data_IF_104069949603
#
_entry.id   IF_104069949603
#
_cell.length_a   1.000
_cell.length_b   1.000
_cell.length_c   1.000
_cell.angle_alpha   90.00
_cell.angle_beta   90.00
_cell.angle_gamma   90.00
#
_symmetry.space_group_name_H-M   'P 1'
#
loop_
_entity.id
_entity.type
_entity.pdbx_description
1 polymer ?
#
# COMPACT_ATOMS: atom_id res chain seq x y z
N UNK A 1 10.09 0.54 3.71
CA UNK A 1 10.26 0.94 2.23
C UNK A 1 8.91 1.53 1.84
N UNK A 2 7.70 0.80 2.12
CA UNK A 2 6.23 1.07 1.49
C UNK A 2 5.33 2.15 2.48
N UNK A 3 6.24 1.86 3.99
CA UNK A 3 5.71 3.01 4.64
C UNK A 3 6.54 4.66 4.53
N UNK A 4 7.24 4.29 4.26
CA UNK A 4 8.39 5.94 3.56
C UNK A 4 7.64 5.97 2.38
N UNK A 5 7.25 5.32 1.14
CA UNK A 5 6.79 5.58 0.08
C UNK A 5 5.59 6.80 0.34
N UNK A 6 4.76 5.87 1.16
CA UNK A 6 3.49 6.46 1.39
C UNK A 6 3.20 7.27 2.17
N UNK A 7 4.15 7.74 3.31
CA UNK A 7 4.01 9.34 3.99
C UNK A 7 4.88 10.25 2.83
N UNK A 8 5.29 9.83 1.91
CA UNK A 8 5.78 10.93 0.83
C UNK A 8 4.63 11.21 -0.20
N UNK A 9 4.06 10.16 -0.80
CA UNK A 9 2.95 10.11 -1.39
C UNK A 9 1.77 11.07 -1.08
N UNK A 10 1.78 11.10 0.17
CA UNK A 10 0.92 11.55 1.63
C UNK A 10 1.07 13.41 1.41
N UNK A 11 2.03 13.23 1.67
CA UNK A 11 2.98 14.92 2.07
C UNK A 11 2.91 15.46 0.52
N UNK A 12 2.75 14.82 -0.34
CA UNK A 12 3.21 15.86 -1.73
C UNK A 12 1.42 15.66 -2.16
N UNK A 13 0.22 14.98 -1.75
CA UNK A 13 -0.98 14.77 -2.12
C UNK A 13 -1.77 16.23 -0.93
N UNK A 14 -1.32 16.60 -0.14
CA UNK A 14 -1.58 17.32 0.92
C UNK A 14 -1.02 19.02 0.51
N UNK A 15 0.62 19.14 0.42
CA UNK A 15 1.36 20.00 -0.10
C UNK A 15 1.48 20.55 -1.46
N UNK A 16 1.62 19.64 -2.34
CA UNK A 16 2.06 20.47 -3.36
C UNK A 16 1.11 20.26 -4.63
N UNK A 17 0.30 19.53 -4.76
CA UNK A 17 -0.72 19.08 -6.12
C UNK A 17 0.10 19.05 -7.31
N UNK A 18 1.53 19.00 -7.05
CA UNK A 18 1.88 18.54 -8.55
C UNK A 18 3.34 17.45 -8.06
N UNK A 19 3.10 16.83 -8.79
CA UNK A 19 4.56 15.22 -8.88
C UNK A 19 5.54 15.79 -9.77
N UNK A 20 6.27 15.27 -9.20
CA UNK A 20 7.68 15.39 -9.71
C UNK A 20 7.93 15.15 -11.72
N UNK A 21 8.66 15.89 -12.74
CA UNK A 21 8.42 15.74 -13.44
C UNK A 21 8.56 14.53 -14.44
N UNK A 22 7.16 14.34 -14.90
CA UNK A 22 7.87 12.68 -15.40
C UNK A 22 7.22 11.62 -15.06
N UNK A 23 6.23 11.78 -13.91
CA UNK A 23 5.14 11.12 -13.19
C UNK A 23 3.83 11.36 -12.75
N UNK A 24 3.38 10.41 -12.83
CA UNK A 24 1.94 11.13 -12.52
C UNK A 24 1.67 10.41 -11.02
N UNK A 25 1.29 11.14 -9.70
CA UNK A 25 1.06 11.18 -8.68
C UNK A 25 -0.41 10.37 -8.58
N UNK A 26 -0.84 9.51 -7.64
CA UNK A 26 -2.42 8.40 -7.27
C UNK A 26 -3.12 10.34 -7.37
N UNK A 27 -4.31 9.59 -8.24
CA UNK A 27 -5.61 10.50 -7.56
C UNK A 27 -6.53 9.89 -6.93
N UNK A 28 -6.21 9.05 -6.17
CA UNK A 28 -6.52 8.60 -4.93
C UNK A 28 -5.65 8.45 -4.15
N UNK A 29 -6.35 8.98 -2.53
CA UNK A 29 -5.74 9.63 -1.43
C UNK A 29 -5.05 8.21 -0.77
N UNK A 30 -3.67 8.24 -0.82
CA UNK A 30 -2.24 7.54 -0.18
C UNK A 30 -2.20 6.99 1.20
N UNK A 31 -3.59 7.76 1.98
CA UNK A 31 -3.66 7.63 3.15
C UNK A 31 -4.02 6.46 3.54
N UNK A 32 -4.44 5.85 2.54
CA UNK A 32 -5.16 4.18 2.84
C UNK A 32 -4.12 3.58 3.31
N UNK A 33 -3.07 3.53 2.53
CA UNK A 33 -1.48 2.52 2.38
C UNK A 33 -0.99 3.20 3.54
N UNK A 34 -0.68 4.29 4.15
CA UNK A 34 0.08 4.76 5.14
C UNK A 34 -0.49 4.39 6.31
N UNK A 35 -1.69 4.09 6.52
CA UNK A 35 -2.59 3.82 7.97
C UNK A 35 -2.34 2.14 7.63
N UNK A 36 -2.37 1.50 6.89
CA UNK A 36 -2.48 0.01 6.63
C UNK A 36 -0.63 -0.66 7.04
N UNK A 37 0.10 0.46 6.12
CA UNK A 37 1.34 0.20 6.73
C UNK A 37 1.86 0.58 7.86
N UNK A 38 1.55 1.63 8.83
CA UNK A 38 1.72 2.07 10.57
C UNK A 38 0.81 0.92 11.21
N UNK A 39 -0.32 0.22 11.00
CA UNK A 39 -0.96 -0.41 11.58
C UNK A 39 0.24 -1.53 11.71
N UNK A 40 0.75 -1.93 10.83
CA UNK A 40 1.82 -3.60 10.86
C UNK A 40 2.18 -3.88 12.14
N UNK A 41 2.64 -3.24 13.11
CA UNK A 41 3.16 -4.27 14.16
C UNK A 41 2.37 -4.45 15.24
N UNK A 42 1.17 -4.10 14.95
CA UNK A 42 0.43 -3.97 15.99
C UNK A 42 -0.62 -4.92 15.81
N UNK A 43 -0.86 -5.24 13.76
CA UNK A 43 -1.57 -6.01 13.15
C UNK A 43 -0.88 -7.83 13.18
N UNK A 44 0.57 -8.12 13.65
CA UNK A 44 1.05 -9.06 13.52
C UNK A 44 1.31 -9.55 14.73
N UNK A 45 0.51 -8.90 15.61
CA UNK A 45 0.69 -9.38 17.29
C UNK A 45 -0.32 -10.66 17.61
N UNK A 46 -1.65 -10.40 17.20
CA UNK A 46 -2.21 -11.54 16.81
C UNK A 46 -3.04 -12.27 15.74
N UNK A 47 -3.47 -13.30 16.06
CA UNK A 47 -3.58 -14.70 14.61
C UNK A 47 -4.72 -13.89 13.81
N UNK A 48 -5.55 -13.83 14.61
CA UNK A 48 -7.23 -13.13 14.05
C UNK A 48 -6.92 -11.53 12.94
N UNK A 49 -6.52 -10.94 14.18
CA UNK A 49 -6.13 -9.47 13.56
C UNK A 49 -5.07 -9.57 12.27
N UNK A 50 -4.08 -10.48 12.52
CA UNK A 50 -3.09 -10.24 10.97
C UNK A 50 -4.07 -10.98 9.84
N UNK A 51 -5.07 -12.05 9.85
CA UNK A 51 -5.58 -12.45 8.78
C UNK A 51 -6.39 -11.53 8.25
N UNK A 52 -6.93 -10.61 9.21
CA UNK A 52 -8.18 -9.46 8.51
C UNK A 52 -6.47 -7.95 7.90
N UNK A 53 -5.58 -7.83 8.70
CA UNK A 53 -5.16 -7.35 8.20
C UNK A 53 -3.83 -7.60 6.30
N UNK A 54 -4.27 -8.65 6.42
CA UNK A 54 -3.50 -9.36 5.06
C UNK A 54 -4.70 -9.28 3.89
N UNK A 55 -5.76 -10.11 4.43
CA UNK A 55 -7.51 -9.26 3.05
C UNK A 55 -7.44 -8.00 3.38
N UNK A 56 -7.59 -7.39 4.21
CA UNK A 56 -7.35 -5.72 4.29
C UNK A 56 -6.39 -5.19 3.04
N UNK A 57 -5.22 -5.32 3.23
CA UNK A 57 -4.11 -5.21 2.48
C UNK A 57 -4.40 -5.90 0.70
N UNK A 58 -4.79 -7.67 0.46
CA UNK A 58 -4.81 -7.72 -0.99
C UNK A 58 -6.06 -7.11 -0.94
N UNK A 59 -7.20 -6.96 -0.82
CA UNK A 59 -8.35 -6.36 -1.23
C UNK A 59 -7.64 -4.68 -1.80
N UNK A 60 -7.07 -4.40 -1.31
CA UNK A 60 -7.12 -2.78 -1.30
C UNK A 60 -5.83 -2.60 -2.69
N UNK A 61 -4.99 -3.14 -2.63
CA UNK A 61 -4.00 -3.72 -4.20
C UNK A 61 -4.61 -3.78 -5.21
N UNK A 62 -5.54 -4.67 -5.09
CA UNK A 62 -6.59 -5.33 -6.39
C UNK A 62 -7.04 -3.99 -6.90
N UNK A 63 -8.03 -3.64 -6.09
CA UNK A 63 -9.13 -2.13 -6.02
C UNK A 63 -8.27 -0.93 -7.15
N UNK A 64 -7.15 -0.88 -6.15
CA UNK A 64 -6.23 0.72 -6.49
C UNK A 64 -5.89 0.02 -7.94
N UNK A 65 -5.32 -1.06 -8.32
CA UNK A 65 -5.13 -1.33 -9.47
C UNK A 65 -6.19 -1.79 -10.62
N UNK A 66 -7.05 -1.69 -10.19
CA UNK A 66 -8.36 -2.22 -10.70
C UNK A 66 -8.41 -0.75 -11.52
N UNK A 67 -8.70 0.20 -10.42
CA UNK A 67 -8.92 2.19 -10.94
C UNK A 67 -7.79 2.63 -11.72
N UNK A 68 -6.45 1.93 -11.37
CA UNK A 68 -5.42 2.37 -12.06
C UNK A 68 -5.42 1.75 -13.87
N UNK A 69 -5.78 0.88 -13.67
CA UNK A 69 -6.45 -0.16 -14.95
C UNK A 69 -7.67 0.82 -16.07
N UNK A 70 -8.42 1.15 -15.33
CA UNK A 70 -10.13 1.70 -15.53
C UNK A 70 -9.75 2.90 -16.24
N UNK A 71 -9.04 3.37 -15.57
CA UNK A 71 -8.86 5.42 -15.68
C UNK A 71 -7.43 5.20 -16.97
N UNK A 72 -6.98 4.07 -17.34
CA UNK A 72 -5.68 4.26 -18.49
C UNK A 72 -4.30 5.02 -18.02
N UNK A 73 -3.79 4.90 -16.40
CA UNK A 73 -3.11 6.04 -15.93
C UNK A 73 -2.04 4.82 -14.67
N UNK A 74 -0.81 4.98 -14.96
CA UNK A 74 0.33 4.78 -14.37
C UNK A 74 1.16 5.18 -13.36
N UNK A 75 1.17 5.01 -12.18
CA UNK A 75 1.90 5.24 -11.06
C UNK A 75 2.69 4.61 -10.17
N UNK A 76 3.98 4.92 -10.77
CA UNK A 76 5.37 3.75 -10.72
C UNK A 76 5.44 3.79 -9.09
N UNK A 77 5.06 4.86 -7.95
CA UNK A 77 5.44 4.86 -6.76
C UNK A 77 4.38 4.16 -5.99
N UNK A 78 3.09 4.02 -6.80
CA UNK A 78 2.17 3.26 -6.04
C UNK A 78 2.32 1.97 -6.41
N UNK A 79 2.99 1.61 -7.66
CA UNK A 79 3.15 0.16 -7.79
C UNK A 79 3.89 -0.06 -7.14
N UNK A 80 5.38 0.56 -6.85
CA UNK A 80 6.38 0.08 -5.84
C UNK A 80 5.78 -0.29 -4.52
N UNK A 81 4.92 0.57 -3.38
CA UNK A 81 4.21 0.52 -2.80
C UNK A 81 2.77 -0.79 -2.63
N UNK A 82 2.25 -0.98 -4.32
CA UNK A 82 1.89 -3.06 -4.26
C UNK A 82 2.88 -3.67 -4.17
N UNK A 83 3.93 -3.68 -4.37
CA UNK A 83 5.07 -4.79 -4.63
C UNK A 83 5.59 -4.93 -2.75
N UNK A 84 5.59 -3.80 -2.75
CA UNK A 84 6.02 -3.57 -1.21
C UNK A 84 5.11 -4.24 -0.27
N UNK A 85 3.50 -3.94 -0.19
CA UNK A 85 2.52 -4.63 0.32
C UNK A 85 2.43 -5.90 0.36
N UNK A 86 2.51 -6.56 -1.29
CA UNK A 86 2.75 -8.14 -1.21
C UNK A 86 3.47 -8.87 -1.11
N UNK A 87 4.93 -8.56 -0.76
CA UNK A 87 5.69 -8.69 -0.46
C UNK A 87 5.91 -9.05 1.35
N UNK A 88 5.45 -7.84 1.56
CA UNK A 88 4.97 -8.13 3.27
C UNK A 88 3.90 -9.12 3.84
N UNK A 89 2.45 -9.26 2.97
CA UNK A 89 1.70 -10.39 2.97
C UNK A 89 2.52 -11.65 3.11
N UNK A 90 3.02 -11.57 2.00
CA UNK A 90 3.78 -13.22 1.26
C UNK A 90 4.51 -13.94 2.76
N UNK A 91 5.85 -12.96 3.26
CA UNK A 91 6.49 -13.31 4.43
C UNK A 91 5.42 -13.15 5.27
N UNK A 92 4.38 -12.75 5.88
CA UNK A 92 3.70 -13.03 6.75
C UNK A 92 3.05 -14.45 6.61
N UNK A 93 2.54 -14.66 5.47
CA UNK A 93 1.69 -15.97 5.47
C UNK A 93 3.03 -16.93 5.55
N UNK A 94 3.81 -16.91 5.15
CA UNK A 94 5.51 -17.58 5.36
C UNK A 94 5.37 -18.32 6.81
N UNK A 95 5.52 -17.07 7.59
CA UNK A 95 5.90 -17.51 9.07
C UNK A 95 4.88 -17.80 9.94
N UNK A 96 3.20 -17.58 9.04
CA UNK A 96 2.48 -18.55 9.80
C UNK A 96 2.23 -19.92 9.93
N UNK A 97 2.40 -20.14 8.34
CA UNK A 97 3.01 -21.62 7.96
C UNK A 97 3.86 -22.61 8.60
N UNK A 98 5.13 -22.11 9.22
CA UNK A 98 6.15 -22.26 10.14
C UNK A 98 5.97 -22.58 11.92
N UNK A 99 5.19 -22.17 11.88
CA UNK A 99 4.75 -21.87 13.77
C UNK A 99 3.03 -23.12 13.56
#
# INVERSE_FOLDING_TARGET
>A
MGLSISIYLTYLNYSTDTCPVGVECTRYPPVLGLIWFAVTPAALKWKNTRIAWQLSGLIGIVVLVMLEIQNNYFCPFCTSAHISGLFMISLSVKFTREI
#
